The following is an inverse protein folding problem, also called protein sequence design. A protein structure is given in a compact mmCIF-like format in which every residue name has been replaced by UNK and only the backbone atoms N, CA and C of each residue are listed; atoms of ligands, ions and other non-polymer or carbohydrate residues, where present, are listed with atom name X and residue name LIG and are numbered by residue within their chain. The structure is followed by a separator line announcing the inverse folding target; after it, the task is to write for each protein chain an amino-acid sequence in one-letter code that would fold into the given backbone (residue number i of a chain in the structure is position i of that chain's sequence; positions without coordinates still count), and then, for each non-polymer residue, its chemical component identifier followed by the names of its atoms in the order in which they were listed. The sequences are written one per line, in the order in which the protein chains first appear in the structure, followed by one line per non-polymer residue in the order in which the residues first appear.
data_IF_477046949958
#
_entry.id   IF_477046949958
#
_cell.length_a   1.000
_cell.length_b   1.000
_cell.length_c   1.000
_cell.angle_alpha   90.00
_cell.angle_beta   90.00
_cell.angle_gamma   90.00
#
_symmetry.space_group_name_H-M   'P 1'
#
loop_
_entity.id
_entity.type
_entity.pdbx_description
1 polymer ?
#
# COMPACT_ATOMS: atom_id res chain seq x y z
N UNK A 1 14.55 -10.77 -4.15
CA UNK A 1 13.46 -9.03 -3.88
C UNK A 1 12.36 -9.99 -3.66
N UNK A 2 11.63 -10.06 -3.17
CA UNK A 2 9.60 -10.15 -2.73
C UNK A 2 8.94 -9.77 -3.68
N UNK A 3 8.11 -10.66 -4.07
CA UNK A 3 7.33 -9.60 -5.04
C UNK A 3 5.85 -10.01 -4.18
N UNK A 4 5.28 -8.83 -4.28
CA UNK A 4 3.43 -8.66 -3.97
C UNK A 4 2.65 -8.34 -4.72
N UNK A 5 1.40 -8.69 -4.80
CA UNK A 5 0.07 -8.44 -5.74
C UNK A 5 -0.65 -7.78 -4.76
N UNK A 6 -1.21 -5.90 -4.97
CA UNK A 6 -1.97 -5.93 -4.45
C UNK A 6 -3.39 -6.04 -5.07
N UNK A 7 -4.24 -6.22 -4.84
CA UNK A 7 -5.81 -6.82 -4.81
C UNK A 7 -6.62 -5.39 -5.48
N UNK A 8 -6.23 -4.23 -5.59
CA UNK A 8 -6.56 -3.20 -6.34
C UNK A 8 -6.46 -3.43 -8.30
N UNK A 9 -5.39 -4.11 -8.37
CA UNK A 9 -4.92 -4.45 -9.94
C UNK A 9 -5.85 -5.58 -10.06
N UNK A 10 -6.96 -6.31 -9.96
CA UNK A 10 -7.60 -7.17 -9.80
C UNK A 10 -9.42 -6.50 -9.48
N UNK A 11 -9.59 -5.62 -8.90
CA UNK A 11 -10.50 -4.64 -8.46
C UNK A 11 -11.76 -5.22 -9.38
N UNK A 12 -11.98 -4.89 -10.41
CA UNK A 12 -12.80 -5.01 -11.07
C UNK A 12 -13.16 -6.36 -11.99
N UNK A 13 -12.39 -7.18 -11.92
CA UNK A 13 -12.44 -8.44 -12.76
C UNK A 13 -12.02 -9.90 -11.92
N UNK A 14 -11.66 -9.68 -10.93
CA UNK A 14 -11.67 -10.78 -9.79
C UNK A 14 -12.02 -11.00 -8.14
N UNK A 15 -12.27 -12.25 -7.59
CA UNK A 15 -12.14 -12.09 -6.04
C UNK A 15 -11.19 -12.22 -5.44
N UNK A 16 -11.41 -12.48 -4.02
CA UNK A 16 -10.15 -12.74 -3.32
C UNK A 16 -9.84 -14.01 -3.15
N UNK A 17 -10.31 -15.11 -3.71
CA UNK A 17 -10.14 -16.75 -3.94
C UNK A 17 -9.60 -16.80 -5.05
N UNK A 18 -9.94 -16.17 -5.71
CA UNK A 18 -9.47 -16.32 -7.59
C UNK A 18 -8.32 -15.94 -7.72
N UNK A 19 -7.76 -14.60 -6.64
CA UNK A 19 -6.56 -13.59 -6.46
C UNK A 19 -5.53 -14.87 -5.92
N UNK A 20 -6.12 -15.51 -4.90
CA UNK A 20 -5.15 -15.93 -3.95
C UNK A 20 -4.42 -17.36 -4.79
N UNK A 21 -5.72 -17.89 -5.39
CA UNK A 21 -5.39 -19.49 -6.45
C UNK A 21 -4.70 -19.21 -7.46
N UNK A 22 -4.45 -17.84 -8.22
CA UNK A 22 -4.25 -17.25 -9.84
C UNK A 22 -2.43 -16.58 -8.62
N UNK A 23 -2.26 -16.03 -7.88
CA UNK A 23 -1.06 -15.36 -7.37
C UNK A 23 -0.10 -16.89 -7.00
N UNK A 24 -0.76 -17.69 -6.14
CA UNK A 24 0.07 -19.22 -6.06
C UNK A 24 0.58 -19.41 -7.46
N UNK A 25 -0.11 -19.51 -7.75
CA UNK A 25 -0.28 -20.58 -9.47
C UNK A 25 1.24 -19.53 -10.41
N UNK A 26 1.05 -18.16 -9.80
CA UNK A 26 2.13 -17.04 -10.92
C UNK A 26 3.59 -17.36 -9.66
N UNK A 27 3.56 -17.53 -8.32
CA UNK A 27 4.16 -17.84 -7.85
C UNK A 27 4.85 -16.19 -7.56
N UNK A 28 3.84 -15.67 -7.20
CA UNK A 28 4.28 -14.21 -5.95
C UNK A 28 4.46 -15.00 -4.73
N UNK A 29 5.20 -14.21 -4.40
CA UNK A 29 5.68 -14.52 -2.55
C UNK A 29 4.49 -14.05 -1.16
N UNK A 30 3.99 -13.03 -1.76
CA UNK A 30 2.76 -12.00 -1.07
C UNK A 30 1.48 -11.59 -2.01
N UNK A 31 0.41 -11.53 -0.87
CA UNK A 31 -0.73 -10.45 -1.46
C UNK A 31 -0.86 -9.72 -0.55
N UNK A 32 -1.24 -8.12 -0.63
CA UNK A 32 -2.06 -7.45 -0.54
C UNK A 32 -3.78 -7.53 -0.60
N UNK A 33 -4.53 -7.60 0.82
CA UNK A 33 -5.68 -7.95 0.56
C UNK A 33 -6.83 -6.45 1.49
N UNK A 34 -7.91 -6.27 0.12
CA UNK A 34 -8.27 -5.30 0.15
C UNK A 34 -9.48 -5.78 0.96
N UNK A 35 -9.76 -4.78 2.07
CA UNK A 35 -10.71 -5.19 3.31
C UNK A 35 -11.99 -4.03 3.05
N UNK A 36 -11.66 -2.92 2.08
CA UNK A 36 -13.04 -2.67 1.52
C UNK A 36 -14.17 -3.44 0.57
N UNK A 37 -13.89 -4.68 0.13
CA UNK A 37 -14.88 -5.06 -1.04
C UNK A 37 -14.02 -6.50 -1.14
N UNK A 38 -13.09 -6.44 -1.23
CA UNK A 38 -12.63 -8.04 -1.58
C UNK A 38 -12.83 -8.89 -0.20
N UNK A 39 -12.45 -8.74 0.87
CA UNK A 39 -12.31 -9.49 1.86
C UNK A 39 -13.87 -9.41 2.49
N UNK A 40 -14.62 -8.64 2.62
CA UNK A 40 -16.01 -8.73 3.38
C UNK A 40 -16.76 -9.39 2.26
N UNK A 41 -16.61 -9.57 0.48
CA UNK A 41 -17.17 -10.67 -0.04
C UNK A 41 -17.18 -11.95 0.41
N UNK A 42 -15.62 -12.35 0.67
CA UNK A 42 -15.33 -13.44 0.69
C UNK A 42 -15.37 -13.81 2.29
N UNK A 43 -15.77 -13.54 2.98
CA UNK A 43 -16.27 -13.56 4.44
C UNK A 43 -17.90 -13.85 4.25
N UNK A 44 -18.83 -13.80 3.21
CA UNK A 44 -20.31 -14.42 3.10
C UNK A 44 -20.20 -15.68 2.50
N UNK A 45 -18.88 -16.39 2.62
CA UNK A 45 -19.31 -17.81 2.21
C UNK A 45 -17.43 -18.93 2.75
N UNK A 46 -16.75 -17.89 3.23
CA UNK A 46 -15.35 -18.43 3.80
C UNK A 46 -15.53 -18.15 5.74
N UNK A 47 -14.55 -18.65 6.13
CA UNK A 47 -14.05 -17.70 7.12
C UNK A 47 -13.15 -17.25 7.32
N UNK A 48 -12.16 -16.50 8.70
CA UNK A 48 -10.79 -16.61 8.19
C UNK A 48 -9.94 -17.38 8.86
N UNK A 49 -10.54 -18.74 9.44
CA UNK A 49 -9.68 -19.72 9.49
C UNK A 49 -9.28 -20.34 8.14
N UNK A 50 -10.52 -20.60 6.99
CA UNK A 50 -10.29 -20.88 5.95
C UNK A 50 -8.98 -20.16 4.74
N UNK A 51 -9.27 -18.79 5.64
CA UNK A 51 -7.93 -17.94 4.53
C UNK A 51 -6.66 -18.62 4.94
N UNK A 52 -6.65 -18.20 6.42
CA UNK A 52 -5.74 -18.53 7.45
C UNK A 52 -4.68 -19.93 6.51
N UNK A 53 -6.08 -21.15 6.73
CA UNK A 53 -6.10 -21.97 6.12
C UNK A 53 -4.65 -22.08 4.92
N UNK A 54 -5.45 -21.23 4.24
CA UNK A 54 -4.57 -21.44 3.00
C UNK A 54 -3.20 -20.99 3.10
N UNK A 55 -2.96 -19.59 3.55
CA UNK A 55 -1.67 -19.29 3.59
C UNK A 55 -0.91 -20.43 4.28
N UNK A 56 -0.97 -21.14 5.39
CA UNK A 56 -0.60 -22.12 5.75
C UNK A 56 -0.03 -23.13 4.82
N UNK A 57 -0.53 -23.58 3.79
CA UNK A 57 -0.49 -24.92 3.32
C UNK A 57 0.15 -23.80 1.80
N UNK A 58 -0.22 -23.08 1.50
CA UNK A 58 1.04 -22.77 0.11
C UNK A 58 2.20 -21.74 0.34
N UNK A 59 2.48 -21.30 -0.79
CA UNK A 59 3.43 -20.16 -0.87
C UNK A 59 3.43 -18.89 -0.62
N UNK A 60 2.36 -18.10 -1.01
CA UNK A 60 1.78 -17.58 -0.90
C UNK A 60 1.64 -17.20 0.06
N UNK A 61 1.86 -15.63 1.12
CA UNK A 61 1.39 -15.13 2.34
C UNK A 61 1.19 -13.86 2.52
N UNK A 62 0.17 -13.66 3.61
CA UNK A 62 -0.29 -12.50 3.39
C UNK A 62 0.61 -11.39 3.85
N UNK A 63 0.84 -9.64 3.08
CA UNK A 63 1.28 -9.08 3.59
C UNK A 63 1.31 -8.31 3.97
N UNK A 64 0.09 -7.58 3.78
CA UNK A 64 -1.00 -6.39 4.30
C UNK A 64 -2.55 -6.72 4.33
N UNK A 65 -3.47 -5.92 5.44
CA UNK A 65 -4.34 -5.70 5.03
C UNK A 65 -5.17 -4.16 4.58
N UNK A 66 -4.94 -3.92 3.26
CA UNK A 66 -5.44 -2.96 2.73
C UNK A 66 -6.71 -2.37 2.31
N UNK A 67 -7.06 -0.94 3.22
CA UNK A 67 -6.59 -0.05 3.47
C UNK A 67 -7.57 0.40 4.53
N UNK A 68 -7.07 1.11 5.67
CA UNK A 68 -7.59 1.88 6.78
C UNK A 68 -7.90 3.49 6.44
N UNK A 69 -8.71 3.66 5.80
CA UNK A 69 -9.09 5.21 5.14
C UNK A 69 -9.54 6.05 6.00
N UNK A 70 -8.53 7.41 5.89
CA UNK A 70 -8.84 8.53 6.22
C UNK A 70 -9.14 8.81 7.44
N UNK A 71 -7.75 8.21 7.85
CA UNK A 71 -7.53 8.39 9.77
C UNK A 71 -7.23 9.71 10.67
N UNK A 72 -6.88 10.34 9.86
CA UNK A 72 -6.37 11.82 10.89
C UNK A 72 -7.76 12.85 9.97
N UNK A 73 -7.10 13.82 11.21
CA UNK A 73 -8.62 14.76 11.30
C UNK A 73 -9.96 14.53 11.40
N UNK A 74 -10.60 13.68 12.18
CA UNK A 74 -11.79 13.14 12.25
C UNK A 74 -12.76 13.83 13.31
N UNK A 75 -13.62 14.39 12.74
CA UNK A 75 -14.78 14.03 14.29
C UNK A 75 -14.30 13.11 15.36
N UNK A 76 -14.71 13.81 16.72
CA UNK A 76 -14.62 12.67 17.73
C UNK A 76 -15.40 11.49 17.83
N UNK A 77 -16.47 11.47 16.84
CA UNK A 77 -17.77 10.33 16.83
C UNK A 77 -16.96 9.25 15.70
N UNK A 78 -16.24 9.98 14.34
CA UNK A 78 -15.90 9.58 13.36
C UNK A 78 -14.87 8.60 13.44
N UNK A 79 -13.90 9.30 14.27
CA UNK A 79 -12.83 8.81 15.01
C UNK A 79 -12.93 7.34 15.50
N UNK A 80 -13.56 7.23 16.84
CA UNK A 80 -14.09 6.34 17.49
C UNK A 80 -14.28 4.69 16.69
N UNK A 81 -15.14 4.65 15.30
CA UNK A 81 -15.49 4.09 14.44
C UNK A 81 -14.09 3.80 13.83
N UNK A 82 -13.02 4.66 13.11
CA UNK A 82 -12.02 4.09 12.62
C UNK A 82 -10.59 3.80 13.55
N UNK A 83 -11.21 3.67 14.84
CA UNK A 83 -10.19 2.70 16.18
C UNK A 83 -10.78 1.71 16.16
N UNK A 84 -12.14 1.72 15.93
CA UNK A 84 -12.89 0.16 16.14
C UNK A 84 -12.34 -0.82 14.72
N UNK A 85 -12.72 -0.24 13.70
CA UNK A 85 -12.49 -0.73 12.41
C UNK A 85 -10.61 -1.12 11.98
N UNK A 86 -9.27 -0.34 13.01
CA UNK A 86 -8.28 -0.92 12.78
C UNK A 86 -7.99 -1.59 14.03
N UNK A 87 -8.98 -1.66 14.98
CA UNK A 87 -8.29 -2.62 15.66
C UNK A 87 -9.16 -4.10 15.55
N UNK A 88 -10.33 -3.94 14.76
CA UNK A 88 -10.79 -5.43 13.66
C UNK A 88 -9.62 -5.57 12.68
N UNK A 89 -9.42 -5.15 11.83
CA UNK A 89 -8.29 -4.90 11.00
C UNK A 89 -6.73 -5.68 11.72
N UNK A 90 -6.76 -5.11 12.40
CA UNK A 90 -5.09 -5.81 13.34
C UNK A 90 -5.57 -6.95 13.47
N UNK A 91 -6.77 -7.33 14.46
CA UNK A 91 -7.29 -8.63 14.82
C UNK A 91 -7.18 -9.87 13.22
N UNK A 92 -7.67 -9.06 12.69
CA UNK A 92 -7.62 -9.97 10.87
C UNK A 92 -6.34 -10.01 10.47
N UNK A 93 -5.75 -9.23 10.49
CA UNK A 93 -4.07 -9.49 9.91
C UNK A 93 -3.25 -10.14 10.94
N UNK A 94 -3.54 -10.06 12.21
CA UNK A 94 -2.50 -10.95 13.21
C UNK A 94 -3.56 -12.86 13.22
N UNK A 95 -4.95 -12.86 12.54
CA UNK A 95 -5.44 -14.45 12.63
C UNK A 95 -4.66 -15.20 11.38
N UNK A 96 -4.10 -14.18 10.31
CA UNK A 96 -3.91 -14.81 8.53
C UNK A 96 -2.39 -14.90 8.90
N UNK A 97 -1.92 -14.05 9.48
CA UNK A 97 -0.27 -13.98 9.95
C UNK A 97 0.34 -12.68 8.99
N UNK A 98 -0.66 -11.77 8.68
CA UNK A 98 -0.34 -10.49 7.78
C UNK A 98 1.03 -9.76 8.66
N UNK A 99 1.67 -8.82 8.27
CA UNK A 99 2.79 -7.87 8.73
C UNK A 99 2.18 -6.86 8.85
N UNK A 100 1.09 -6.07 8.22
CA UNK A 100 1.17 -4.64 7.79
C UNK A 100 -0.26 -4.55 7.76
N UNK A 101 -1.19 -2.94 8.58
CA UNK A 101 -2.44 -2.81 8.29
C UNK A 101 -1.74 -1.65 7.74
N UNK A 102 -2.19 -0.83 5.90
CA UNK A 102 -2.08 -0.22 5.44
C UNK A 102 -2.73 0.79 6.13
N UNK A 103 -2.72 2.18 6.35
CA UNK A 103 -4.14 3.02 6.77
C UNK A 103 -3.09 4.98 5.68
N UNK A 104 -4.34 5.12 5.22
CA UNK A 104 -4.67 6.32 4.31
C UNK A 104 -4.85 7.92 5.12
N UNK A 105 -4.03 8.74 4.48
CA UNK A 105 -5.05 9.99 5.38
C UNK A 105 -6.11 10.29 4.51
N UNK A 106 -6.59 11.44 5.03
CA UNK A 106 -7.48 12.33 4.76
C UNK A 106 -7.82 12.61 3.40
N UNK A 107 -8.31 12.53 2.39
CA UNK A 107 -8.84 12.62 1.16
C UNK A 107 -10.19 13.84 1.17
N UNK A 108 -9.76 15.14 0.11
CA UNK A 108 -10.87 15.81 0.15
C UNK A 108 -12.05 16.58 1.64
N UNK A 109 -11.22 17.05 2.27
CA UNK A 109 -11.56 17.92 3.68
C UNK A 109 -11.68 19.14 3.45
N UNK A 110 -12.41 19.96 4.01
CA UNK A 110 -11.74 21.33 3.93
C UNK A 110 -10.76 21.54 4.37
N UNK A 111 -10.26 22.85 4.22
CA UNK A 111 -8.62 23.49 4.38
C UNK A 111 -8.85 23.20 5.72
N UNK A 112 -7.61 22.56 5.86
CA UNK A 112 -6.82 22.08 7.33
C UNK A 112 -5.69 22.86 7.59
N UNK A 113 -5.22 23.44 8.31
CA UNK A 113 -3.70 24.20 8.76
C UNK A 113 -2.71 23.05 8.78
N UNK A 114 -1.33 22.91 8.00
CA UNK A 114 -0.79 22.10 8.12
C UNK A 114 0.44 21.50 9.61
N UNK A 115 0.16 22.23 10.66
CA UNK A 115 0.46 21.97 11.62
C UNK A 115 -0.61 21.01 12.04
N UNK A 116 -2.11 21.18 12.12
CA UNK A 116 -3.16 20.45 12.83
C UNK A 116 -2.51 19.11 12.42
N UNK A 117 -3.21 19.36 10.35
CA UNK A 117 -2.65 17.84 10.25
C UNK A 117 -1.49 16.81 10.70
N UNK A 118 -0.49 17.55 10.51
CA UNK A 118 0.50 16.96 10.92
C UNK A 118 0.35 16.74 12.73
N UNK A 119 0.12 17.00 13.34
CA UNK A 119 -0.52 16.89 15.12
C UNK A 119 -1.01 15.83 14.77
N UNK A 120 -2.16 15.77 14.13
CA UNK A 120 -2.90 14.62 14.43
C UNK A 120 -2.71 13.14 13.37
N UNK A 121 -1.94 13.69 12.40
CA UNK A 121 -1.71 11.72 12.00
C UNK A 121 -0.45 11.37 13.33
N UNK A 122 0.56 12.67 13.86
CA UNK A 122 1.17 11.53 14.83
C UNK A 122 0.43 11.18 16.17
N UNK A 123 -0.76 11.83 16.32
CA UNK A 123 -1.54 11.36 17.40
C UNK A 123 -2.06 10.20 17.27
N UNK A 124 -2.74 9.89 15.80
CA UNK A 124 -3.11 8.64 15.37
C UNK A 124 -2.24 7.68 15.58
N UNK A 125 -1.14 7.95 14.55
CA UNK A 125 -0.37 7.03 14.31
C UNK A 125 0.14 6.36 15.66
N UNK A 126 0.07 6.83 16.73
CA UNK A 126 1.24 6.70 18.53
C UNK A 126 -0.30 5.63 18.77
N UNK A 127 -1.65 6.14 18.82
CA UNK A 127 -2.57 5.48 19.57
C UNK A 127 -2.48 3.54 18.43
N UNK A 128 -2.70 3.58 16.89
CA UNK A 128 -2.71 2.81 16.05
C UNK A 128 -1.21 1.71 16.53
N UNK A 129 -0.44 2.38 16.67
CA UNK A 129 1.41 1.72 16.97
C UNK A 129 0.48 0.78 18.60
N UNK A 130 0.27 1.85 19.23
CA UNK A 130 -0.23 1.06 20.87
C UNK A 130 -1.06 -0.24 20.56
N UNK A 131 -1.95 0.03 19.73
CA UNK A 131 -3.12 -1.00 19.74
C UNK A 131 -2.69 -1.99 18.83
N UNK A 132 -1.85 -1.95 17.87
CA UNK A 132 -0.96 -2.88 16.98
C UNK A 132 0.33 -3.84 17.71
N UNK A 133 0.54 -3.02 18.19
CA UNK A 133 1.89 -4.06 19.12
C UNK A 133 1.59 -5.11 19.92
N UNK A 134 0.60 -5.22 20.63
CA UNK A 134 0.49 -6.87 21.16
C UNK A 134 0.27 -7.80 20.01
N UNK A 135 -0.40 -7.51 19.08
CA UNK A 135 -0.71 -8.21 17.80
C UNK A 135 0.55 -8.71 16.80
N UNK A 136 1.75 -7.74 17.09
CA UNK A 136 3.04 -8.00 16.19
C UNK A 136 2.69 -7.51 15.02
N UNK A 137 1.76 -6.37 14.73
CA UNK A 137 1.44 -5.39 13.27
C UNK A 137 1.65 -4.77 12.98
N UNK A 138 2.40 -4.46 12.02
CA UNK A 138 3.03 -3.44 11.83
C UNK A 138 1.67 -2.19 11.15
N UNK A 139 1.95 -0.57 11.30
CA UNK A 139 1.00 0.31 10.78
C UNK A 139 2.64 0.78 9.15
N UNK A 140 1.44 0.64 8.54
CA UNK A 140 2.11 1.33 6.78
C UNK A 140 1.74 2.60 6.44
N UNK A 141 1.69 3.62 6.80
CA UNK A 141 1.36 5.13 6.37
C UNK A 141 1.60 5.13 4.91
N UNK A 142 0.97 5.43 3.97
CA UNK A 142 0.32 5.78 2.86
C UNK A 142 0.10 7.16 2.53
N UNK A 143 1.04 8.17 1.82
CA UNK A 143 0.57 9.27 1.08
C UNK A 143 0.00 8.82 0.07
N UNK A 144 -0.81 9.86 -0.04
CA UNK A 144 -2.00 9.74 -1.85
C UNK A 144 -1.40 10.79 -2.42
N UNK A 145 -0.79 11.04 -3.50
CA UNK A 145 -0.49 11.25 -4.66
C UNK A 145 -1.32 12.72 -5.28
N UNK A 146 -2.32 13.50 -4.53
CA UNK A 146 -3.84 13.82 -5.19
C UNK A 146 -3.61 14.78 -4.26
N UNK A 147 -4.55 16.66 -5.18
CA UNK A 147 -4.05 17.89 -4.52
C UNK A 147 -4.91 17.94 -3.17
N UNK A 148 -6.17 16.97 -3.32
CA UNK A 148 -7.08 17.12 -1.68
C UNK A 148 -6.78 16.07 -0.94
N UNK A 149 -5.87 15.34 -1.00
CA UNK A 149 -5.11 14.85 0.66
C UNK A 149 -4.40 15.59 1.01
N UNK A 150 -4.45 15.19 2.58
CA UNK A 150 -3.60 15.89 3.81
C UNK A 150 -2.69 15.48 3.76
N UNK A 151 -2.17 14.84 3.50
CA UNK A 151 -0.29 14.11 3.43
C UNK A 151 -0.69 13.57 1.66
N UNK A 152 -0.23 14.35 1.34
CA UNK A 152 -0.09 14.20 -0.53
C UNK A 152 1.48 13.98 -0.97
N UNK A 153 3.00 14.24 -0.64
CA UNK A 153 4.02 13.62 -0.86
C UNK A 153 4.37 12.74 0.27
N UNK A 154 5.37 12.12 -0.37
CA UNK A 154 6.63 11.08 0.43
C UNK A 154 7.43 11.81 1.77
N UNK A 155 8.11 13.52 1.45
CA UNK A 155 8.86 13.37 2.61
C UNK A 155 7.52 14.47 3.47
N UNK A 156 6.63 14.95 3.25
CA UNK A 156 5.44 15.15 4.58
C UNK A 156 5.49 13.96 5.18
N UNK A 157 5.36 12.78 4.63
CA UNK A 157 4.66 11.54 5.26
C UNK A 157 5.52 11.20 6.32
N UNK A 158 6.87 11.15 5.79
CA UNK A 158 8.41 11.06 6.01
C UNK A 158 8.81 11.52 7.32
N UNK A 159 8.85 13.05 7.57
CA UNK A 159 8.53 13.77 8.47
C UNK A 159 7.65 13.67 9.50
N UNK A 160 6.55 13.12 9.55
CA UNK A 160 5.48 12.75 10.61
C UNK A 160 5.94 11.26 11.35
N UNK A 161 6.32 10.55 10.27
CA UNK A 161 7.00 8.81 10.85
C UNK A 161 8.02 9.39 11.71
N UNK A 162 9.11 10.13 11.60
CA UNK A 162 10.03 10.63 12.17
C UNK A 162 9.74 11.11 13.61
N UNK A 163 8.62 12.28 13.48
CA UNK A 163 7.90 12.27 14.73
C UNK A 163 7.22 11.39 15.16
N UNK A 164 6.40 10.46 14.88
CA UNK A 164 5.82 9.15 15.55
C UNK A 164 6.48 8.06 16.88
N UNK A 165 7.77 7.97 15.54
CA UNK A 165 9.22 7.50 17.04
C UNK A 165 8.75 6.31 17.19
N UNK A 166 8.14 5.45 16.19
CA UNK A 166 7.61 4.31 16.87
C UNK A 166 8.17 2.90 16.18
N UNK A 167 8.82 2.24 16.43
CA UNK A 167 9.39 1.23 15.95
C UNK A 167 8.22 0.15 14.56
N UNK A 168 7.29 0.38 14.89
CA UNK A 168 6.26 -0.65 14.26
C UNK A 168 5.28 0.39 13.30
N UNK A 169 5.75 1.89 12.85
CA UNK A 169 5.24 2.50 12.37
C UNK A 169 6.18 3.09 11.17
N UNK A 170 5.65 2.77 10.01
CA UNK A 170 6.84 3.33 8.69
C UNK A 170 6.08 3.51 7.53
N UNK A 171 5.99 4.17 6.34
CA UNK A 171 5.45 3.80 5.15
C UNK A 171 5.55 3.57 3.81
N UNK A 172 4.30 3.59 3.17
CA UNK A 172 3.87 2.84 1.63
C UNK A 172 4.34 3.81 1.02
N UNK A 173 5.69 3.68 0.29
CA UNK A 173 6.37 4.13 -0.81
C UNK A 173 5.60 3.60 -2.01
N UNK A 174 4.15 4.61 -2.65
CA UNK A 174 4.01 4.44 -4.21
C UNK A 174 4.91 4.53 -4.85
N UNK A 175 5.15 4.29 -6.16
CA UNK A 175 5.48 5.15 -7.06
C UNK A 175 5.15 6.29 -8.07
N UNK A 176 3.68 5.90 -7.92
CA UNK A 176 2.52 6.29 -8.45
C UNK A 176 2.54 7.63 -7.71
N UNK A 177 1.63 7.89 -6.44
CA UNK A 177 1.61 8.81 -5.32
C UNK A 177 3.13 9.42 -5.55
N UNK A 178 4.00 8.90 -5.57
CA UNK A 178 5.21 9.83 -5.64
C UNK A 178 5.09 10.78 -6.35
N UNK A 179 4.85 10.41 -8.17
CA UNK A 179 5.84 11.32 -8.84
C UNK A 179 4.17 12.36 -8.92
N UNK A 180 3.11 12.26 -8.88
CA UNK A 180 1.63 12.64 -9.08
C UNK A 180 1.58 13.99 -8.56
N UNK A 181 2.47 13.89 -7.61
CA UNK A 181 2.22 15.26 -6.50
C UNK A 181 3.78 15.37 -6.72
N UNK A 182 4.75 15.52 -7.38
CA UNK A 182 6.08 15.69 -7.36
C UNK A 182 7.10 15.64 -6.25
N UNK A 183 7.02 14.35 -5.42
CA UNK A 183 7.74 14.17 -4.10
C UNK A 183 9.51 14.21 -4.67
N UNK A 184 10.39 14.79 -3.62
CA UNK A 184 11.49 14.89 -4.10
C UNK A 184 12.49 13.69 -3.55
N UNK A 185 13.31 13.07 -4.92
CA UNK A 185 14.06 12.20 -4.87
C UNK A 185 14.75 12.24 -3.15
N UNK A 186 15.46 13.80 -3.04
CA UNK A 186 16.12 13.62 -1.98
C UNK A 186 15.56 13.67 -0.58
N UNK A 187 14.52 13.74 -0.33
CA UNK A 187 13.40 13.09 0.82
C UNK A 187 13.68 11.18 1.12
N UNK A 188 13.40 11.15 0.21
CA UNK A 188 13.76 9.60 -0.27
C UNK A 188 15.49 8.70 0.06
N UNK A 189 16.32 10.20 -0.42
CA UNK A 189 17.44 9.57 -0.18
C UNK A 189 17.93 10.01 1.73
N UNK A 190 17.05 11.51 1.78
CA UNK A 190 17.44 11.07 3.71
C UNK A 190 16.79 10.30 4.38
N UNK A 191 15.62 9.36 3.76
CA UNK A 191 14.98 8.41 4.53
C UNK A 191 15.74 7.22 5.25
N UNK A 192 15.27 7.14 6.79
CA UNK A 192 15.53 5.67 6.52
C UNK A 192 14.60 4.45 6.30
N UNK A 193 15.83 3.54 5.50
CA UNK A 193 14.85 2.36 4.70
C UNK A 193 13.93 1.42 5.02
N UNK A 194 14.12 1.45 6.73
CA UNK A 194 14.32 0.68 7.62
C UNK A 194 12.72 0.88 8.11
N UNK A 195 11.98 2.42 7.70
CA UNK A 195 10.64 2.40 7.78
C UNK A 195 9.84 2.43 6.63
N UNK A 196 10.49 2.11 4.88
CA UNK A 196 9.98 1.85 4.17
C UNK A 196 9.53 0.70 4.14
N UNK A 197 7.97 0.44 4.25
CA UNK A 197 7.85 -1.08 4.84
C UNK A 197 7.49 -2.18 3.66
N UNK A 198 6.31 -1.21 2.45
CA UNK A 198 6.07 -1.72 1.23
C UNK A 198 6.70 -0.24 0.50
N UNK A 199 6.93 -1.05 -0.57
CA UNK A 199 7.30 0.02 -1.99
C UNK A 199 6.34 -0.50 -3.01
N UNK A 200 5.02 0.22 -3.53
CA UNK A 200 4.29 0.27 -5.00
C UNK A 200 4.51 0.07 -5.94
N UNK A 201 4.79 -0.87 -6.62
CA UNK A 201 5.44 -0.66 -8.45
C UNK A 201 4.19 -0.63 -9.08
N UNK A 202 4.37 0.83 -9.82
CA UNK A 202 3.68 1.16 -11.36
C UNK A 202 4.08 2.22 -12.09
N UNK A 203 3.47 2.42 -12.81
CA UNK A 203 3.61 3.45 -14.28
C UNK A 203 2.52 3.97 -14.33
N UNK A 204 2.78 5.39 -15.00
CA UNK A 204 1.47 6.29 -15.30
C UNK A 204 1.73 6.94 -16.82
N UNK A 205 0.63 7.68 -17.31
CA UNK A 205 0.63 8.35 -18.46
C UNK A 205 1.42 9.58 -18.45
N UNK A 206 2.02 9.65 -19.44
CA UNK A 206 2.68 11.50 -19.49
C UNK A 206 1.79 12.51 -19.29
N UNK A 207 0.98 12.72 -18.26
CA UNK A 207 0.70 13.92 -18.13
C UNK A 207 0.87 14.75 -17.00
N UNK A 208 0.54 16.29 -17.39
CA UNK A 208 0.73 16.96 -16.67
C UNK A 208 0.80 16.47 -14.65
N UNK A 209 1.95 16.67 -13.85
CA UNK A 209 1.59 16.63 -12.22
C UNK A 209 0.41 17.75 -11.69
N UNK A 210 -0.65 16.76 -10.81
CA UNK A 210 -1.73 17.17 -10.81
C UNK A 210 -3.19 17.40 -11.21
N UNK A 211 -3.23 16.72 -12.33
CA UNK A 211 -4.04 15.92 -13.40
C UNK A 211 -3.97 14.33 -12.89
N UNK A 212 -3.11 14.00 -12.68
CA UNK A 212 -3.02 12.32 -12.66
C UNK A 212 -4.18 11.97 -11.80
N UNK A 213 -4.47 11.10 -11.46
CA UNK A 213 -5.38 9.94 -10.90
C UNK A 213 -4.78 8.93 -11.20
N UNK A 214 -5.57 7.85 -10.56
CA UNK A 214 -5.18 6.55 -10.48
C UNK A 214 -6.00 5.51 -11.48
N UNK A 215 -6.77 6.22 -12.39
CA UNK A 215 -7.21 5.64 -13.91
C UNK A 215 -6.27 5.51 -14.43
N UNK A 216 -5.27 6.62 -14.13
CA UNK A 216 -4.00 6.65 -15.49
C UNK A 216 -2.56 5.40 -15.45
N UNK A 217 -2.81 4.71 -14.29
CA UNK A 217 -1.82 3.83 -13.58
C UNK A 217 -1.30 2.91 -15.18
N UNK A 218 -0.43 2.73 -15.38
CA UNK A 218 0.12 1.73 -16.13
C UNK A 218 0.86 0.61 -16.07
N UNK A 219 1.53 -0.35 -16.38
CA UNK A 219 2.03 -1.67 -15.84
C UNK A 219 3.48 -1.11 -15.53
N UNK A 220 4.75 -1.04 -14.62
CA UNK A 220 5.85 -0.91 -14.44
C UNK A 220 6.52 -1.38 -15.94
N UNK A 221 7.23 0.29 -15.58
CA UNK A 221 8.10 0.15 -17.01
C UNK A 221 7.62 0.90 -18.15
N UNK A 222 6.35 0.88 -18.37
CA UNK A 222 5.76 1.31 -19.69
C UNK A 222 4.82 2.65 -19.43
N UNK A 223 5.81 3.75 -18.65
CA UNK A 223 5.11 5.27 -18.37
C UNK A 223 6.46 6.04 -18.13
N UNK A 224 5.96 6.93 -17.47
CA UNK A 224 6.61 8.45 -17.30
C UNK A 224 7.16 8.50 -15.77
N UNK A 225 7.03 7.71 -14.62
CA UNK A 225 7.48 7.49 -13.92
C UNK A 225 9.30 7.33 -13.66
N UNK A 226 10.23 7.57 -13.20
CA UNK A 226 11.58 7.77 -13.12
C UNK A 226 11.70 6.38 -11.97
N UNK A 227 11.13 5.68 -12.79
CA UNK A 227 11.22 4.10 -11.68
C UNK A 227 13.00 3.53 -11.43
N UNK A 228 13.42 4.04 -12.03
CA UNK A 228 14.87 4.08 -12.15
C UNK A 228 16.05 4.72 -11.04
N UNK A 229 15.21 5.94 -10.87
CA UNK A 229 15.84 6.63 -9.74
C UNK A 229 15.43 6.32 -8.56
N UNK A 230 13.96 5.71 -8.46
CA UNK A 230 13.39 5.41 -7.19
C UNK A 230 14.15 3.93 -6.72
N UNK A 231 14.25 3.09 -7.47
CA UNK A 231 14.75 1.76 -7.22
C UNK A 231 15.83 1.90 -7.10
N UNK A 232 16.61 2.44 -7.68
CA UNK A 232 18.62 2.68 -7.72
C UNK A 232 18.36 2.99 -6.04
N UNK A 233 17.73 4.08 -5.35
CA UNK A 233 17.89 4.70 -4.45
C UNK A 233 17.71 3.71 -3.00
N UNK A 234 16.47 2.51 -3.06
CA UNK A 234 16.46 1.69 -2.48
C UNK A 234 17.20 0.62 -2.30
N UNK A 235 17.67 0.41 -3.91
CA UNK A 235 18.80 -0.78 -3.87
C UNK A 235 19.80 -0.26 -3.11
N UNK A 236 20.53 0.86 -3.10
CA UNK A 236 21.87 1.76 -2.28
C UNK A 236 21.71 1.49 -1.16
N UNK A 237 20.59 2.11 -0.89
CA UNK A 237 19.94 1.73 0.89
C UNK A 237 19.70 0.37 1.26
N UNK A 238 19.41 -0.74 0.21
CA UNK A 238 19.47 -1.69 0.94
C UNK A 238 18.16 -2.19 1.29
N UNK A 239 17.01 -2.08 0.73
CA UNK A 239 16.06 -2.22 0.80
C UNK A 239 15.49 -3.41 0.52
N UNK A 240 14.98 -4.34 1.76
CA UNK A 240 14.51 -5.80 1.56
C UNK A 240 13.13 -5.93 1.55
N UNK A 241 12.04 -4.73 1.96
CA UNK A 241 11.26 -5.37 1.92
C UNK A 241 10.17 -5.73 0.50
N UNK A 242 9.10 -5.77 0.67
CA UNK A 242 7.97 -6.71 -0.50
C UNK A 242 8.12 -5.18 -1.90
N UNK A 243 7.97 -5.78 -2.82
CA UNK A 243 7.63 -4.43 -4.11
C UNK A 243 6.38 -4.98 -4.51
N UNK A 244 5.15 -4.24 -4.55
CA UNK A 244 4.02 -4.66 -4.72
C UNK A 244 3.31 -3.58 -5.67
N UNK A 245 2.94 -4.76 -6.77
CA UNK A 245 2.06 -4.49 -8.27
C UNK A 245 0.33 -3.86 -7.71
N UNK A 246 0.35 -2.60 -7.85
CA UNK A 246 -0.89 -1.63 -7.34
C UNK A 246 -1.52 -0.98 -8.45
N UNK A 247 -2.41 -1.66 -9.23
CA UNK A 247 -2.97 -0.94 -10.41
C UNK A 247 -4.55 -0.48 -10.55
N UNK A 248 -5.12 0.60 -10.78
CA UNK A 248 -6.43 1.21 -10.80
C UNK A 248 -6.98 1.51 -11.97
N UNK A 249 -6.74 0.89 -13.19
CA UNK A 249 -6.88 1.12 -14.53
C UNK A 249 -8.13 0.63 -15.12
N UNK A 250 -8.80 1.07 -15.31
CA UNK A 250 -9.91 0.13 -15.77
C UNK A 250 -10.16 -0.26 -17.50
N UNK A 251 -9.04 0.16 -18.28
CA UNK A 251 -9.01 -0.67 -19.15
C UNK A 251 -8.15 -2.12 -18.43
N UNK A 252 -7.70 -1.95 -17.68
CA UNK A 252 -6.72 -3.49 -16.94
C UNK A 252 -7.58 -4.33 -16.75
N UNK A 253 -9.08 -4.06 -16.27
CA UNK A 253 -9.91 -5.02 -15.86
C UNK A 253 -10.83 -5.14 -16.76
N UNK A 254 -10.80 -4.82 -18.27
CA UNK A 254 -11.23 -6.17 -19.85
C UNK A 254 -10.57 -7.28 -19.53
N UNK A 255 -8.89 -7.35 -19.38
CA UNK A 255 -8.41 -8.68 -19.06
C UNK A 255 -9.19 -9.64 -18.24
N UNK A 256 -9.13 -10.74 -18.86
CA UNK A 256 -9.11 -11.87 -17.64
C UNK A 256 -8.03 -11.43 -16.04
N UNK A 257 -8.42 -12.52 -14.78
CA UNK A 257 -7.78 -11.74 -13.90
C UNK A 257 -5.85 -12.44 -13.76
N UNK A 258 -6.04 -13.68 -14.10
CA UNK A 258 -4.69 -14.38 -14.67
C UNK A 258 -4.14 -13.75 -15.71
N UNK A 259 -4.55 -12.79 -16.52
CA UNK A 259 -3.67 -12.17 -17.64
C UNK A 259 -3.28 -10.97 -16.75
N UNK A 260 -3.89 -10.30 -16.22
CA UNK A 260 -3.42 -9.28 -15.11
C UNK A 260 -2.57 -9.13 -14.05
N UNK A 261 -2.70 -10.51 -13.45
CA UNK A 261 -1.57 -10.86 -12.36
C UNK A 261 -0.79 -11.44 -13.08
N UNK A 262 -0.34 -12.22 -14.44
CA UNK A 262 0.56 -12.32 -14.76
C UNK A 262 1.77 -11.13 -15.84
N UNK A 263 0.65 -10.44 -16.11
CA UNK A 263 1.37 -9.18 -16.67
C UNK A 263 2.03 -8.20 -15.99
N UNK A 264 1.66 -8.32 -14.41
CA UNK A 264 1.71 -7.26 -13.31
C UNK A 264 3.45 -7.47 -12.97
N UNK A 265 3.26 -8.90 -12.76
CA UNK A 265 4.63 -9.53 -12.57
C UNK A 265 5.89 -9.70 -13.43
N UNK A 266 5.01 -9.85 -15.05
CA UNK A 266 6.33 -9.93 -15.74
C UNK A 266 6.75 -8.18 -16.06
N UNK A 267 6.08 -7.55 -16.18
CA UNK A 267 6.63 -5.73 -16.32
C UNK A 267 7.56 -6.07 -15.37
N UNK A 268 6.59 -5.92 -13.86
CA UNK A 268 7.65 -5.74 -12.47
C UNK A 268 9.22 -6.37 -12.49
N UNK A 269 9.08 -7.98 -12.67
CA UNK A 269 10.38 -8.56 -12.81
C UNK A 269 11.30 -7.72 -14.00
N UNK A 270 10.96 -7.14 -15.21
CA UNK A 270 11.55 -6.49 -16.06
C UNK A 270 12.33 -5.13 -15.74
N UNK A 271 11.37 -4.37 -15.30
CA UNK A 271 12.06 -3.53 -14.37
C UNK A 271 12.81 -3.64 -13.34
N UNK A 272 12.72 -4.37 -12.61
CA UNK A 272 13.66 -4.92 -11.40
C UNK A 272 14.94 -5.78 -12.15
N UNK A 273 15.16 -6.45 -12.84
CA UNK A 273 16.34 -7.44 -13.70
C UNK A 273 17.22 -6.06 -13.95
N UNK A 274 16.89 -5.13 -14.57
CA UNK A 274 17.32 -3.30 -14.94
C UNK A 274 18.33 -2.82 -13.31
N UNK A 275 17.58 -2.85 -12.40
CA UNK A 275 18.22 -2.38 -10.71
C UNK A 275 18.89 -3.75 -10.51
N UNK A 276 18.15 -4.62 -10.10
CA UNK A 276 19.06 -5.64 -9.49
C UNK A 276 19.78 -6.84 -10.18
N UNK A 277 20.59 -6.43 -10.73
CA UNK A 277 21.57 -7.78 -11.80
C UNK A 277 22.84 -7.94 -10.76
#
# INVERSE_FOLDING_TARGET
MKLCFNQATTIGNSNLKQDLELCEKHGYDFIEIRTTDKLPEYLQTHTMDDLATFFKNNHLKPLAMNALEFFNNRTPEDYKKIVAEFTDMVEKAHAIGAQYVVAVPLVGPEKILKTDIKNSCIEVLREFSDIAEPYGIKIAAEFIGHPQCTVNTFGQMYDIIEAVDRANVGIVLDCFHFHAMGSDLEDLERADVSKIFICHIDDVEDFPIGFLTDEDRLWPGLGAIDLTSILTLLKEKNYDGAISVELFRPEYYELSAEEGIKTGKETTLEVLSKIWN
#
